data_IF_460443720231
#
_entry.id   IF_460443720231
#
_cell.length_a   1.000
_cell.length_b   1.000
_cell.length_c   1.000
_cell.angle_alpha   90.00
_cell.angle_beta   90.00
_cell.angle_gamma   90.00
#
_symmetry.space_group_name_H-M   'P 1'
#
loop_
_entity.id
_entity.type
_entity.pdbx_description
1 polymer ?
#
# COMPACT_ATOMS: atom_id res chain seq x y z
N UNK A 1 15.89 13.82 -22.60
CA UNK A 1 14.87 14.90 -22.12
C UNK A 1 13.30 14.24 -22.43
N UNK A 2 12.79 13.72 -21.29
CA UNK A 2 11.39 13.30 -21.46
C UNK A 2 10.48 14.52 -21.38
N UNK A 3 9.45 14.54 -22.61
CA UNK A 3 8.81 15.16 -22.35
C UNK A 3 7.54 14.61 -21.35
N UNK A 4 7.19 15.10 -20.04
CA UNK A 4 5.85 15.50 -19.26
C UNK A 4 4.85 15.76 -20.46
N UNK A 5 4.02 15.46 -20.26
CA UNK A 5 2.58 16.04 -20.62
C UNK A 5 2.30 16.39 -20.07
N UNK A 6 1.74 18.00 -20.22
CA UNK A 6 0.97 19.11 -19.50
C UNK A 6 -0.08 18.47 -18.83
N UNK A 7 -1.20 17.45 -19.70
CA UNK A 7 -1.78 16.65 -19.23
C UNK A 7 -1.73 15.61 -17.37
N UNK A 8 -0.45 15.23 -17.62
CA UNK A 8 -0.33 14.40 -16.42
C UNK A 8 0.64 15.05 -15.58
N UNK A 9 0.92 16.74 -15.82
CA UNK A 9 1.86 17.61 -14.87
C UNK A 9 0.12 17.81 -13.73
N UNK A 10 -0.86 18.66 -14.63
CA UNK A 10 -2.42 18.43 -14.10
C UNK A 10 -2.44 17.64 -13.31
N UNK A 11 -3.13 16.83 -13.74
CA UNK A 11 -3.21 15.62 -13.08
C UNK A 11 -2.70 15.61 -11.65
N UNK A 12 -1.36 15.65 -11.80
CA UNK A 12 -0.29 15.37 -10.63
C UNK A 12 -0.82 16.31 -9.25
N UNK A 13 -0.75 17.50 -10.12
CA UNK A 13 -1.04 18.47 -9.15
C UNK A 13 -2.53 18.25 -8.15
N UNK A 14 -3.88 18.17 -8.97
CA UNK A 14 -4.67 17.83 -8.93
C UNK A 14 -4.88 16.83 -7.19
N UNK A 15 -3.97 15.01 -7.71
CA UNK A 15 -3.88 14.46 -7.22
C UNK A 15 -3.30 14.85 -6.18
N UNK A 16 -2.57 15.48 -5.75
CA UNK A 16 -1.63 16.26 -4.96
C UNK A 16 -2.59 17.33 -3.52
N UNK A 17 -3.18 17.75 -4.38
CA UNK A 17 -4.22 19.00 -3.25
C UNK A 17 -5.38 17.89 -2.87
N UNK A 18 -6.07 16.94 -3.66
CA UNK A 18 -6.71 15.84 -2.86
C UNK A 18 -5.96 15.42 -1.83
N UNK A 19 -5.13 14.17 -1.98
CA UNK A 19 -4.33 13.76 -1.20
C UNK A 19 -3.79 14.84 0.37
N UNK A 20 -3.55 15.90 0.09
CA UNK A 20 -3.27 17.06 1.03
C UNK A 20 -4.81 17.19 2.11
N UNK A 21 -5.73 17.42 1.30
CA UNK A 21 -7.29 17.00 1.78
C UNK A 21 -7.29 16.07 3.04
N UNK A 22 -7.29 14.49 1.77
CA UNK A 22 -7.00 13.60 2.36
C UNK A 22 -6.46 13.21 4.39
N UNK A 23 -5.33 14.08 4.12
CA UNK A 23 -4.20 13.45 4.92
C UNK A 23 -4.43 14.88 6.00
N UNK A 24 -5.07 16.05 5.69
CA UNK A 24 -5.73 16.84 6.63
C UNK A 24 -6.94 16.41 7.64
N UNK A 25 -8.02 15.89 6.77
CA UNK A 25 -9.26 15.01 7.31
C UNK A 25 -8.73 14.32 8.24
N UNK A 26 -7.89 13.20 8.07
CA UNK A 26 -7.10 12.04 9.06
C UNK A 26 -6.31 12.84 10.41
N UNK A 27 -6.17 14.09 10.25
CA UNK A 27 -4.88 14.29 11.38
C UNK A 27 -3.74 14.65 11.32
N UNK A 28 -2.86 14.99 10.13
CA UNK A 28 -2.06 14.60 9.73
C UNK A 28 -1.21 16.38 9.39
N UNK A 29 -1.08 17.13 10.47
CA UNK A 29 -1.32 18.42 9.60
C UNK A 29 0.22 18.91 9.62
N UNK A 30 1.16 18.27 10.56
CA UNK A 30 2.46 18.67 10.59
C UNK A 30 2.98 17.63 9.58
N UNK A 31 2.91 16.84 8.70
CA UNK A 31 3.70 16.34 7.69
C UNK A 31 2.45 16.96 6.14
N UNK A 32 1.73 17.55 6.36
CA UNK A 32 0.86 18.31 5.12
C UNK A 32 2.00 19.47 5.21
N UNK A 33 2.05 20.37 6.39
CA UNK A 33 3.00 21.70 6.22
C UNK A 33 4.81 20.79 5.82
N UNK A 34 5.11 19.76 6.23
CA UNK A 34 6.18 19.74 5.65
C UNK A 34 6.53 19.64 4.22
N UNK A 35 5.31 18.63 3.73
CA UNK A 35 5.18 18.49 1.82
C UNK A 35 5.27 20.15 1.61
N UNK A 36 4.03 21.18 2.12
CA UNK A 36 3.86 22.56 1.43
C UNK A 36 5.13 23.50 1.64
N UNK A 37 5.63 22.89 2.41
CA UNK A 37 7.27 23.70 2.55
C UNK A 37 8.87 23.67 1.59
N UNK A 38 8.83 22.44 0.66
CA UNK A 38 8.75 21.84 -0.47
C UNK A 38 8.94 22.46 -1.64
N UNK A 39 9.22 22.71 -2.28
CA UNK A 39 8.74 22.30 -4.28
C UNK A 39 7.97 21.56 -4.38
N UNK A 40 6.98 21.81 -5.37
CA UNK A 40 6.25 20.23 -5.96
C UNK A 40 7.32 19.22 -6.81
N UNK A 41 8.01 20.39 -7.55
CA UNK A 41 8.57 19.24 -8.29
C UNK A 41 9.42 18.30 -7.85
N UNK A 42 10.11 18.51 -6.53
CA UNK A 42 11.09 17.90 -5.39
C UNK A 42 10.39 16.83 -5.21
N UNK A 43 8.94 16.48 -5.31
CA UNK A 43 8.31 15.24 -5.05
C UNK A 43 7.67 14.96 -6.45
N UNK A 44 8.54 13.69 -6.51
CA UNK A 44 7.99 12.69 -7.92
C UNK A 44 6.66 12.62 -7.93
N UNK A 45 5.56 12.55 -8.60
CA UNK A 45 4.76 12.04 -8.99
C UNK A 45 4.68 10.40 -8.94
N UNK A 46 3.28 9.77 -8.88
CA UNK A 46 3.06 8.46 -8.71
C UNK A 46 3.63 7.87 -7.21
N UNK A 47 3.43 7.97 -5.97
CA UNK A 47 4.48 8.07 -4.76
C UNK A 47 3.25 7.71 -3.63
N UNK A 48 3.99 7.02 -2.64
CA UNK A 48 3.66 6.78 -1.18
C UNK A 48 4.08 7.37 -0.16
N UNK A 49 3.15 8.16 0.14
CA UNK A 49 3.61 8.91 1.52
C UNK A 49 3.57 7.60 2.82
N UNK A 50 4.00 7.64 3.73
CA UNK A 50 4.38 7.10 5.08
C UNK A 50 4.78 8.37 6.09
N UNK A 51 3.32 8.51 6.55
CA UNK A 51 3.76 9.87 7.37
C UNK A 51 3.59 9.10 9.05
N UNK A 52 4.49 9.61 9.78
CA UNK A 52 4.39 9.67 10.93
C UNK A 52 3.18 10.67 12.17
N UNK A 53 2.57 10.57 12.56
CA UNK A 53 1.37 11.19 13.24
C UNK A 53 2.28 12.91 13.92
N UNK A 54 1.02 13.61 14.12
CA UNK A 54 1.70 15.49 14.36
C UNK A 54 2.39 14.69 16.14
N UNK A 55 2.15 13.76 16.43
CA UNK A 55 2.47 13.47 18.15
C UNK A 55 4.12 13.25 18.03
N UNK A 56 4.34 12.19 17.19
CA UNK A 56 5.73 11.88 16.69
C UNK A 56 6.48 13.11 16.27
N UNK A 57 6.08 14.00 14.90
CA UNK A 57 7.06 14.62 14.61
C UNK A 57 7.17 15.50 15.24
N UNK A 58 6.34 16.17 16.24
CA UNK A 58 6.62 17.18 17.35
C UNK A 58 8.31 16.87 18.48
N UNK A 59 8.16 15.18 18.63
CA UNK A 59 9.19 15.32 19.04
C UNK A 59 10.62 15.28 18.54
N UNK A 60 10.01 14.71 16.93
CA UNK A 60 11.56 14.76 15.73
C UNK A 60 11.96 15.73 15.84
N UNK A 61 13.24 15.51 15.89
CA UNK A 61 14.25 17.32 15.01
C UNK A 61 13.81 16.69 13.40
N UNK A 62 13.65 17.89 13.11
CA UNK A 62 13.29 17.87 11.70
C UNK A 62 14.19 19.16 10.77
N UNK A 63 15.35 19.20 10.86
CA UNK A 63 16.27 20.77 10.56
C UNK A 63 15.72 21.26 8.99
N UNK A 64 14.95 22.41 9.09
CA UNK A 64 13.95 22.78 7.75
C UNK A 64 15.35 22.66 6.57
N UNK A 65 16.57 22.67 6.85
CA UNK A 65 17.69 22.12 5.56
C UNK A 65 17.47 20.82 4.76
N UNK A 66 16.94 20.09 5.66
CA UNK A 66 16.73 18.24 5.59
C UNK A 66 15.22 17.96 5.21
N UNK A 67 14.14 18.98 5.07
CA UNK A 67 12.74 18.90 4.99
C UNK A 67 12.66 17.79 3.42
N UNK A 68 13.57 18.14 2.87
CA UNK A 68 12.94 17.33 1.34
C UNK A 68 13.61 15.78 1.75
N UNK A 69 14.85 15.36 2.53
CA UNK A 69 15.41 14.29 2.55
C UNK A 69 14.83 13.79 3.54
N UNK A 70 13.69 13.86 4.68
CA UNK A 70 13.36 13.75 5.02
C UNK A 70 11.90 13.00 4.58
N UNK A 71 11.20 13.95 3.67
CA UNK A 71 9.86 13.16 2.68
C UNK A 71 10.54 12.76 1.66
N UNK A 72 11.79 12.55 1.49
CA UNK A 72 12.02 11.50 0.23
C UNK A 72 12.24 9.62 0.90
N UNK A 73 12.68 10.08 2.51
CA UNK A 73 12.93 8.95 2.90
C UNK A 73 11.71 8.28 3.57
N UNK A 74 10.26 8.99 3.49
CA UNK A 74 9.13 8.83 4.22
C UNK A 74 8.62 8.68 2.81
N UNK A 75 9.00 8.02 1.79
CA UNK A 75 8.01 7.77 0.31
C UNK A 75 8.47 6.68 -0.16
N UNK A 76 8.10 6.02 -1.16
CA UNK A 76 8.26 5.13 -1.81
C UNK A 76 7.44 5.59 -3.57
N UNK A 77 8.93 5.58 -4.51
CA UNK A 77 8.58 5.66 -5.50
C UNK A 77 7.72 4.75 -6.31
N UNK A 78 6.25 4.75 -5.60
CA UNK A 78 5.49 4.09 -6.37
C UNK A 78 4.07 4.14 -5.36
N UNK A 79 2.61 3.93 -6.13
CA UNK A 79 1.28 3.90 -5.31
C UNK A 79 1.22 2.84 -4.73
N UNK A 80 1.02 2.32 -3.33
CA UNK A 80 1.46 1.20 -3.03
C UNK A 80 -0.02 1.17 -1.90
N UNK A 81 -0.89 0.35 -1.63
CA UNK A 81 -2.42 0.13 -1.53
C UNK A 81 -1.27 -0.67 -0.34
N UNK A 82 -2.27 -0.86 1.24
CA UNK A 82 -1.94 -2.26 1.62
C UNK A 82 -2.35 -3.38 1.45
N UNK A 83 -3.20 -3.72 0.56
CA UNK A 83 -3.44 -5.32 0.47
C UNK A 83 -2.29 -5.05 -0.57
N UNK A 84 -1.84 -4.77 -1.26
CA UNK A 84 -0.33 -5.00 -2.17
C UNK A 84 0.69 -5.17 -0.70
N UNK A 85 0.39 -4.78 0.20
CA UNK A 85 1.49 -5.51 0.83
C UNK A 85 1.64 -6.24 1.59
N UNK A 86 0.52 -7.26 1.47
CA UNK A 86 -0.03 -8.66 1.74
C UNK A 86 0.84 -9.59 1.00
N UNK A 87 1.04 -9.61 -0.41
CA UNK A 87 2.03 -10.03 -0.94
C UNK A 87 3.47 -10.08 -1.34
N UNK A 88 4.34 -9.36 0.05
CA UNK A 88 5.39 -9.24 0.18
C UNK A 88 5.92 -9.82 0.89
N UNK A 89 6.75 -10.64 0.82
CA UNK A 89 7.27 -11.99 1.80
C UNK A 89 8.36 -10.79 2.73
N UNK A 90 7.71 -11.52 4.38
CA UNK A 90 8.36 -10.98 5.55
C UNK A 90 10.08 -10.81 4.64
N UNK A 91 11.20 -9.63 5.22
CA UNK A 91 12.57 -9.31 4.89
C UNK A 91 12.66 -8.75 3.23
N UNK A 92 11.43 -8.80 2.48
CA UNK A 92 11.05 -7.48 0.91
C UNK A 92 12.02 -6.43 1.57
N UNK A 93 12.66 -5.42 0.03
CA UNK A 93 13.02 -5.14 0.98
C UNK A 93 12.65 -3.72 -0.34
N UNK A 94 11.62 -2.37 0.06
CA UNK A 94 11.54 -1.70 -1.01
C UNK A 94 11.81 -0.41 -0.93
N UNK A 95 12.56 0.00 -2.04
CA UNK A 95 13.26 1.45 -2.08
C UNK A 95 12.24 2.91 -1.43
N UNK A 96 12.89 3.69 -0.95
CA UNK A 96 12.52 4.73 -0.67
C UNK A 96 12.72 6.06 -1.62
N UNK A 97 11.96 7.03 -1.94
CA UNK A 97 11.99 7.88 -3.02
C UNK A 97 13.73 8.77 -2.96
N UNK A 98 14.17 8.67 -1.48
CA UNK A 98 15.53 8.70 -1.24
C UNK A 98 16.54 7.56 -2.23
N UNK A 99 17.00 8.10 -3.18
CA UNK A 99 18.29 7.23 -4.04
C UNK A 99 19.07 6.33 -2.37
N UNK A 100 18.88 5.19 -2.88
CA UNK A 100 19.74 4.60 -2.29
C UNK A 100 19.54 3.91 -0.56
N UNK A 101 18.37 4.09 -0.06
CA UNK A 101 17.85 4.04 0.85
C UNK A 101 16.29 3.13 0.26
N UNK A 102 16.39 1.78 1.62
CA UNK A 102 15.47 1.13 1.46
C UNK A 102 15.02 1.01 2.50
N UNK A 103 13.27 0.43 3.07
CA UNK A 103 12.58 -0.43 3.81
C UNK A 103 12.45 -1.98 3.79
N UNK A 104 13.08 -2.31 4.82
CA UNK A 104 12.64 -4.00 4.89
C UNK A 104 11.65 -3.96 5.45
N UNK A 105 10.08 -4.94 4.67
CA UNK A 105 9.68 -5.37 5.12
C UNK A 105 8.91 -6.42 5.86
N UNK A 106 8.51 -6.10 7.42
CA UNK A 106 7.80 -7.40 8.47
C UNK A 106 6.05 -7.18 8.12
N UNK A 107 5.66 -8.45 7.92
CA UNK A 107 4.13 -8.98 7.64
C UNK A 107 3.94 -9.92 8.65
N UNK A 108 3.38 -9.58 9.98
CA UNK A 108 2.96 -10.30 10.61
C UNK A 108 1.96 -10.82 10.84
N UNK A 109 1.27 -11.12 9.40
CA UNK A 109 -0.32 -11.36 9.41
C UNK A 109 -1.43 -10.48 10.07
N UNK A 110 -2.33 -10.74 9.91
CA UNK A 110 -3.91 -10.04 10.55
C UNK A 110 -4.01 -8.37 10.25
N UNK A 111 -3.16 -7.87 9.19
CA UNK A 111 -3.29 -6.39 9.25
C UNK A 111 -1.79 -5.50 9.65
N UNK A 112 -0.90 -6.52 10.20
CA UNK A 112 0.06 -5.93 10.79
C UNK A 112 1.29 -5.66 9.95
N UNK A 113 1.68 -4.51 9.58
CA UNK A 113 2.69 -4.55 8.50
C UNK A 113 3.49 -3.67 9.11
N UNK A 114 5.31 -3.97 9.22
CA UNK A 114 6.20 -3.04 9.18
C UNK A 114 6.95 -3.01 9.25
N UNK A 115 7.87 -1.53 8.11
CA UNK A 115 8.77 -1.04 7.68
C UNK A 115 10.26 -0.63 7.93
N UNK A 116 10.94 -1.00 8.55
CA UNK A 116 12.54 -1.06 9.28
C UNK A 116 11.86 -0.76 10.33
N UNK A 117 11.22 -1.87 11.36
CA UNK A 117 10.45 -1.39 12.49
C UNK A 117 9.05 -0.56 13.19
N UNK A 118 9.04 0.38 12.09
CA UNK A 118 7.98 1.54 12.71
C UNK A 118 6.49 0.66 11.78
N UNK A 119 5.54 1.09 12.55
CA UNK A 119 4.41 -0.36 12.35
C UNK A 119 3.17 0.62 11.33
N UNK A 120 3.00 0.45 10.29
CA UNK A 120 1.69 1.09 9.61
C UNK A 120 0.23 0.93 10.66
N UNK A 121 -0.04 2.12 10.71
CA UNK A 121 -1.10 2.47 11.65
C UNK A 121 -2.17 2.76 11.69
N UNK A 122 -2.28 3.49 10.26
CA UNK A 122 -3.88 4.15 9.58
C UNK A 122 -3.17 3.88 8.05
N UNK A 123 -3.96 2.37 7.46
CA UNK A 123 -3.89 1.92 5.99
C UNK A 123 -4.63 2.89 5.40
N UNK A 124 -4.07 3.19 3.99
CA UNK A 124 -4.97 3.60 2.87
C UNK A 124 -5.87 4.96 3.31
N UNK A 125 -4.74 6.27 3.52
CA UNK A 125 -5.63 7.14 3.58
C UNK A 125 -5.68 7.83 2.44
N UNK A 126 -4.73 8.50 1.64
CA UNK A 126 -5.29 8.78 0.12
C UNK A 126 -5.96 7.68 -0.78
N UNK A 127 -7.15 8.20 -0.92
CA UNK A 127 -7.65 6.80 -2.00
C UNK A 127 -8.36 7.22 -2.89
N UNK A 128 -8.75 8.77 -2.98
CA UNK A 128 -9.35 9.25 -3.84
C UNK A 128 -9.20 9.51 -5.34
N UNK A 129 -7.56 10.19 -5.23
CA UNK A 129 -6.64 10.14 -5.82
C UNK A 129 -6.19 8.76 -6.96
N UNK A 130 -5.42 8.79 -7.73
CA UNK A 130 -4.83 7.49 -8.55
C UNK A 130 -3.43 7.17 -8.32
N UNK A 131 -2.53 8.59 -8.26
CA UNK A 131 -0.86 8.42 -8.36
C UNK A 131 -0.56 8.94 -7.07
N UNK A 132 -1.36 9.07 -5.74
CA UNK A 132 -0.51 9.51 -4.58
C UNK A 132 -1.74 8.71 -3.49
N UNK A 133 -0.77 7.59 -3.18
CA UNK A 133 -1.09 6.73 -1.54
C UNK A 133 -0.70 7.23 -0.51
N UNK A 134 -1.19 7.36 0.67
CA UNK A 134 -0.44 7.48 1.99
C UNK A 134 -1.22 6.66 3.20
N UNK A 135 0.13 6.45 3.75
CA UNK A 135 0.10 5.39 4.85
C UNK A 135 0.48 5.90 6.34
N UNK A 136 -0.14 5.93 7.02
CA UNK A 136 0.20 6.37 9.09
C UNK A 136 0.61 5.59 9.55
N UNK A 137 1.83 6.17 9.95
CA UNK A 137 3.09 5.30 10.74
C UNK A 137 3.57 5.63 12.23
N UNK A 138 3.39 4.99 12.96
CA UNK A 138 3.49 5.23 14.97
C UNK A 138 5.45 5.57 15.17
N UNK A 139 5.89 5.66 13.93
CA UNK A 139 7.37 6.45 14.09
C UNK A 139 8.24 6.71 12.80
N UNK A 140 9.31 7.51 13.29
CA UNK A 140 10.13 8.27 12.14
C UNK A 140 10.83 6.74 11.41
N UNK A 141 10.44 6.78 10.22
CA UNK A 141 11.47 5.20 9.35
C UNK A 141 12.61 5.36 9.50
N UNK A 142 13.79 4.76 9.63
CA UNK A 142 15.31 5.01 9.86
C UNK A 142 15.21 4.23 8.27
N UNK A 143 15.39 4.82 7.36
CA UNK A 143 15.20 3.79 6.09
C UNK A 143 17.16 3.72 6.27
N UNK A 144 17.11 2.21 5.64
CA UNK A 144 18.57 1.79 5.48
C UNK A 144 19.49 1.89 4.18
N UNK A 145 20.56 1.91 4.14
CA UNK A 145 21.66 2.65 2.97
C UNK A 145 21.72 1.16 2.97
N UNK A 146 21.48 0.38 1.33
CA UNK A 146 22.36 -0.57 0.78
C UNK A 146 24.03 -0.58 0.76
N UNK A 147 24.60 -1.00 1.47
CA UNK A 147 26.13 -1.13 1.10
C UNK A 147 26.26 -1.89 -0.21
N UNK A 148 26.56 -1.44 -0.72
CA UNK A 148 26.79 -2.10 -2.19
C UNK A 148 27.78 -3.41 -1.83
N UNK A 149 27.26 -4.78 -2.40
CA UNK A 149 28.71 -5.74 -1.95
C UNK A 149 29.73 -5.09 -2.91
N UNK A 150 30.67 -5.35 -1.83
CA UNK A 150 32.12 -5.19 -2.48
C UNK A 150 32.50 -6.31 -3.22
N UNK A 151 32.53 -6.49 -4.47
CA UNK A 151 32.73 -7.47 -5.63
C UNK A 151 34.19 -7.30 -4.78
N UNK A 152 34.78 -8.60 -4.25
CA UNK A 152 36.36 -8.58 -4.10
C UNK A 152 36.99 -9.20 -6.03
N UNK A 153 38.01 -8.39 -6.51
CA UNK A 153 38.70 -8.73 -7.14
C UNK A 153 39.18 -10.23 -7.56
N UNK A 154 38.60 -10.58 -8.88
CA UNK A 154 38.96 -12.03 -9.29
C UNK A 154 40.53 -12.52 -8.43
N UNK A 155 40.95 -12.84 -7.88
CA UNK A 155 42.12 -13.27 -6.73
C UNK A 155 42.34 -14.64 -8.15
N UNK A 156 43.38 -14.28 -9.08
CA UNK A 156 44.14 -15.65 -10.09
C UNK A 156 45.25 -16.02 -9.15
N UNK A 157 44.28 -17.35 -8.78
CA UNK A 157 45.90 -18.59 -8.99
C UNK A 157 45.24 -20.24 -8.49
N UNK A 158 45.81 -20.51 -9.38
CA UNK A 158 45.89 -22.60 -9.36
C UNK A 158 44.62 -22.80 -9.26
N UNK A 159 44.33 -24.46 -9.98
CA UNK A 159 43.64 -25.66 -10.13
C UNK A 159 42.89 -26.10 -8.72
N UNK A 160 41.92 -26.38 -8.95
CA UNK A 160 41.18 -27.71 -9.14
C UNK A 160 39.89 -28.20 -9.92
N UNK A 161 40.67 -28.89 -10.44
CA UNK A 161 39.96 -29.91 -11.35
C UNK A 161 38.61 -30.43 -11.11
N UNK A 162 37.65 -29.66 -12.05
CA UNK A 162 36.35 -30.46 -11.49
C UNK A 162 36.08 -31.70 -12.35
N UNK A 163 35.45 -32.93 -12.31
CA UNK A 163 35.47 -33.82 -12.55
C UNK A 163 34.23 -33.35 -13.36
N UNK A 164 33.98 -33.81 -14.72
CA UNK A 164 32.89 -33.40 -15.51
C UNK A 164 32.09 -34.33 -15.59
N UNK A 165 30.90 -33.98 -14.82
CA UNK A 165 29.06 -34.31 -15.31
C UNK A 165 29.13 -35.40 -16.37
N UNK A 166 29.15 -36.63 -16.19
CA UNK A 166 28.61 -37.74 -17.68
C UNK A 166 27.11 -37.29 -17.85
N UNK A 167 27.44 -36.86 -19.31
CA UNK A 167 26.09 -37.01 -20.09
C UNK A 167 25.51 -38.11 -20.15
N UNK A 168 24.51 -38.02 -19.16
CA UNK A 168 23.12 -39.18 -19.68
C UNK A 168 22.35 -38.96 -21.01
N UNK A 169 22.00 -39.89 -21.95
CA UNK A 169 21.72 -39.91 -22.84
C UNK A 169 19.93 -39.43 -23.09
N UNK A 170 19.95 -38.17 -23.83
CA UNK A 170 18.84 -38.51 -24.40
C UNK A 170 18.15 -39.65 -25.20
N UNK A 171 16.76 -39.94 -24.34
CA UNK A 171 15.98 -40.40 -24.60
C UNK A 171 14.51 -39.43 -24.86
N UNK A 172 14.65 -40.10 -26.43
CA UNK A 172 12.94 -39.67 -27.29
C UNK A 172 11.93 -39.39 -26.81
N UNK A 173 11.48 -37.97 -27.29
CA UNK A 173 10.23 -37.46 -27.67
C UNK A 173 9.73 -38.72 -28.13
N UNK A 174 8.06 -38.40 -27.37
CA UNK A 174 7.07 -39.45 -28.03
C UNK A 174 6.33 -38.49 -28.95
N UNK A 175 6.19 -39.22 -29.94
CA UNK A 175 5.29 -38.32 -31.15
C UNK A 175 3.94 -38.43 -30.80
N UNK A 176 3.13 -37.00 -31.61
CA UNK A 176 1.84 -36.29 -30.96
C UNK A 176 1.06 -37.15 -31.70
N UNK A 177 0.25 -37.53 -30.83
CA UNK A 177 -1.23 -38.08 -30.91
C UNK A 177 -2.15 -37.82 -32.27
N UNK A 178 -2.35 -39.14 -33.27
CA UNK A 178 -3.65 -38.83 -34.13
C UNK A 178 -4.89 -38.13 -34.04
N UNK A 179 -5.46 -37.41 -34.91
CA UNK A 179 -6.52 -36.81 -34.58
C UNK A 179 -7.74 -37.58 -35.06
N UNK A 180 -9.06 -37.78 -34.27
CA UNK A 180 -9.92 -38.28 -34.30
C UNK A 180 -11.09 -37.88 -35.64
N UNK A 181 -11.72 -38.50 -36.31
CA UNK A 181 -12.70 -38.10 -37.65
C UNK A 181 -13.55 -37.25 -37.59
N UNK A 182 -13.89 -36.28 -38.66
CA UNK A 182 -14.90 -35.29 -38.65
C UNK A 182 -15.98 -36.47 -39.23
N UNK A 183 -16.94 -36.19 -38.32
CA UNK A 183 -18.60 -36.67 -38.63
C UNK A 183 -19.46 -35.60 -38.19
N UNK A 184 -20.21 -34.71 -38.49
CA UNK A 184 -21.15 -34.30 -39.41
C UNK A 184 -22.69 -34.94 -38.64
N UNK A 185 -22.85 -33.54 -38.47
CA UNK A 185 -24.59 -33.32 -38.73
C UNK A 185 -25.74 -34.01 -37.59
N UNK A 186 -25.99 -32.91 -36.39
CA UNK A 186 -27.05 -32.54 -35.96
C UNK A 186 -28.06 -33.24 -35.71
N UNK A 187 -29.49 -32.95 -35.04
CA UNK A 187 -30.06 -31.66 -34.18
C UNK A 187 -29.97 -31.15 -33.02
N UNK A 188 -30.01 -29.86 -32.59
CA UNK A 188 -30.67 -29.30 -31.30
C UNK A 188 -32.27 -29.66 -30.63
N UNK A 189 -31.94 -29.88 -29.39
CA UNK A 189 -33.14 -30.04 -28.65
C UNK A 189 -33.87 -28.25 -28.38
N UNK A 190 -34.82 -28.34 -28.02
CA UNK A 190 -35.95 -26.80 -27.76
C UNK A 190 -35.45 -26.25 -26.58
N UNK A 191 -35.64 -25.23 -26.34
CA UNK A 191 -35.63 -24.26 -24.64
C UNK A 191 -37.04 -24.98 -23.97
N UNK A 192 -36.68 -25.39 -22.95
CA UNK A 192 -37.76 -25.63 -22.31
C UNK A 192 -37.66 -24.17 -21.02
N UNK A 193 -39.34 -23.59 -20.69
CA UNK A 193 -39.54 -22.59 -20.38
C UNK A 193 -39.50 -23.03 -18.61
N UNK A 194 -39.04 -21.87 -17.97
CA UNK A 194 -39.49 -22.33 -16.65
C UNK A 194 -39.55 -21.26 -15.62
N UNK A 195 -40.80 -20.02 -15.72
CA UNK A 195 -40.85 -19.15 -14.98
C UNK A 195 -41.03 -19.60 -13.70
N UNK A 196 -41.75 -18.41 -12.80
CA UNK A 196 -40.71 -17.94 -11.51
C UNK A 196 -41.21 -18.28 -10.06
N UNK A 197 -40.11 -18.76 -9.50
CA UNK A 197 -40.83 -19.32 -7.73
C UNK A 197 -40.95 -17.71 -7.14
N UNK A 198 -41.91 -17.66 -6.54
CA UNK A 198 -42.71 -16.73 -5.73
C UNK A 198 -42.16 -17.54 -4.58
N UNK A 199 -42.60 -16.94 -3.27
CA UNK A 199 -42.19 -16.44 -1.84
C UNK A 199 -41.02 -16.95 -1.28
N UNK A 200 -40.24 -16.11 -0.40
CA UNK A 200 -41.28 -14.76 1.00
C UNK A 200 -40.51 -14.46 2.06
N UNK A 201 -40.36 -13.18 2.13
CA UNK A 201 -39.99 -12.60 3.22
C UNK A 201 -41.72 -12.73 4.20
N UNK A 202 -40.95 -12.33 5.60
CA UNK A 202 -40.48 -10.94 6.05
C UNK A 202 -39.64 -11.46 7.41
N UNK A 203 -38.30 -10.87 8.05
CA UNK A 203 -38.50 -10.54 9.58
C UNK A 203 -37.67 -9.22 9.41
N UNK A 204 -38.41 -8.12 9.60
CA UNK A 204 -37.85 -6.89 10.17
C UNK A 204 -37.73 -6.85 11.65
N UNK A 205 -36.09 -6.83 12.11
CA UNK A 205 -35.97 -6.86 14.07
C UNK A 205 -36.25 -5.26 13.78
N UNK A 206 -37.38 -4.72 14.37
CA UNK A 206 -37.30 -3.70 15.08
C UNK A 206 -36.49 -3.56 16.78
N UNK A 207 -35.09 -3.23 16.71
CA UNK A 207 -34.74 -2.75 18.26
C UNK A 207 -34.36 -1.78 18.12
N UNK A 208 -34.38 -0.64 18.70
CA UNK A 208 -33.47 0.70 18.40
C UNK A 208 -34.46 1.92 18.94
N UNK A 209 -35.16 2.53 19.14
CA UNK A 209 -35.64 3.42 19.57
C UNK A 209 -36.13 3.78 20.92
N UNK A 210 -36.31 2.76 21.68
CA UNK A 210 -36.42 2.50 23.17
C UNK A 210 -35.18 3.31 23.96
N UNK A 211 -33.76 3.35 23.50
CA UNK A 211 -32.70 3.43 23.74
C UNK A 211 -32.33 4.81 23.97
N UNK A 212 -32.78 6.03 22.73
CA UNK A 212 -32.58 7.54 23.09
C UNK A 212 -33.19 7.81 23.78
N UNK A 213 -34.41 7.64 24.51
CA UNK A 213 -35.17 8.62 25.49
C UNK A 213 -34.32 8.27 26.65
N UNK A 214 -33.37 6.93 27.31
CA UNK A 214 -33.20 6.87 28.15
C UNK A 214 -31.56 7.73 28.54
N UNK A 215 -30.97 7.73 27.40
CA UNK A 215 -29.72 8.52 27.01
C UNK A 215 -30.36 10.03 27.48
N UNK A 216 -30.74 10.79 27.10
CA UNK A 216 -31.72 12.00 26.97
C UNK A 216 -31.94 11.93 28.44
N UNK A 217 -32.45 11.48 29.27
CA UNK A 217 -32.96 11.83 30.47
C UNK A 217 -31.54 11.89 31.53
N UNK A 218 -30.50 10.46 30.99
CA UNK A 218 -29.72 10.41 31.75
C UNK A 218 -28.54 11.68 31.65
N UNK A 219 -28.58 12.54 30.41
CA UNK A 219 -27.50 13.46 30.07
C UNK A 219 -28.24 15.07 31.20
N UNK A 220 -29.39 15.32 31.35
CA UNK A 220 -30.46 15.90 32.11
C UNK A 220 -30.20 16.02 33.47
N UNK A 221 -30.09 14.40 33.97
CA UNK A 221 -29.76 14.70 35.24
C UNK A 221 -28.64 14.53 35.61
N UNK A 222 -27.52 14.33 35.06
CA UNK A 222 -25.58 14.59 35.37
C UNK A 222 -25.30 16.11 35.34
N UNK A 223 -26.17 16.69 34.00
CA UNK A 223 -25.64 18.17 33.87
C UNK A 223 -25.95 19.53 35.01
N UNK A 224 -27.23 19.32 36.03
CA UNK A 224 -27.30 19.90 36.90
C UNK A 224 -26.95 19.84 37.75
N UNK A 225 -25.99 18.72 38.02
CA UNK A 225 -25.11 18.90 39.40
C UNK A 225 -23.89 19.37 39.26
N UNK A 226 -24.12 20.42 38.50
CA UNK A 226 -22.43 20.98 37.99
C UNK A 226 -22.81 22.82 38.26
N UNK A 227 -23.76 23.55 38.71
CA UNK A 227 -23.89 24.44 38.78
C UNK A 227 -24.21 25.54 40.39
N UNK A 228 -23.84 24.64 41.25
CA UNK A 228 -24.47 24.95 42.77
C UNK A 228 -22.74 24.28 43.64
N UNK A 229 -21.77 24.77 43.38
CA UNK A 229 -20.95 25.22 44.21
C UNK A 229 -19.73 26.21 43.41
#
# INVERSE_FOLDING_TARGET
>A
MALISSATATATNQDMAVAIDEMQKANYFTFVMLINMVPSHLIQPNITFLMPNDRILSQTDVAPTSVVDFLLRHSIPSPLLIDHLQHFPTGSMIPTSKSGFFLNVRNEGRRQFFLNNVRIISPNICTKGSSIRCHGVDGVVQATMMSQPSIPPPSSSSSSTCPKPRVAPEAAAPLPAPSPPVGELSPVPPPSDVSPKKSSSPETSKWGVVDLVAMVVFMLTVGKSWLLV
#
